data_IF_555589122313
#
_entry.id   IF_555589122313
#
_cell.length_a   1.000
_cell.length_b   1.000
_cell.length_c   1.000
_cell.angle_alpha   90.00
_cell.angle_beta   90.00
_cell.angle_gamma   90.00
#
_symmetry.space_group_name_H-M   'P 1'
#
loop_
_entity.id
_entity.type
_entity.pdbx_description
1 polymer ?
#
# COMPACT_ATOMS: atom_id res chain seq x y z
N UNK A 1 -10.36 -6.32 11.49
CA UNK A 1 -11.05 -6.07 11.04
C UNK A 1 -10.74 -5.22 9.37
N UNK A 2 -11.57 -5.47 7.99
CA UNK A 2 -10.96 -5.29 7.16
C UNK A 2 -10.41 -3.32 6.81
N UNK A 3 -11.02 -2.49 8.32
CA UNK A 3 -10.90 -1.00 8.07
C UNK A 3 -10.12 -0.99 9.41
N UNK A 4 -9.57 0.25 9.27
CA UNK A 4 -8.47 1.11 10.17
C UNK A 4 -9.24 1.83 10.96
N UNK A 5 -8.70 2.48 12.45
CA UNK A 5 -9.36 3.47 13.20
C UNK A 5 -9.34 4.89 12.28
N UNK A 6 -10.16 5.79 12.10
CA UNK A 6 -9.92 7.15 11.62
C UNK A 6 -9.13 7.79 12.01
N UNK A 7 -8.56 7.60 13.39
CA UNK A 7 -8.01 8.54 13.75
C UNK A 7 -6.15 8.42 13.22
N UNK A 8 -6.65 7.28 12.82
CA UNK A 8 -4.57 7.18 12.05
C UNK A 8 -4.16 7.82 11.28
N UNK A 9 -5.61 7.78 10.60
CA UNK A 9 -4.78 8.00 8.60
C UNK A 9 -4.42 9.79 7.98
N UNK A 10 -4.62 10.65 8.69
CA UNK A 10 -3.90 11.92 8.66
C UNK A 10 -2.70 11.77 8.94
N UNK A 11 -2.23 11.08 10.06
CA UNK A 11 -1.13 11.06 10.38
C UNK A 11 -0.11 10.09 9.33
N UNK A 12 -0.50 8.78 8.89
CA UNK A 12 -0.46 7.54 8.39
C UNK A 12 -0.40 8.13 7.07
N UNK A 13 -1.00 8.85 6.13
CA UNK A 13 -0.82 9.62 4.71
C UNK A 13 -0.01 10.79 4.49
N UNK A 14 0.16 11.60 6.03
CA UNK A 14 1.06 12.98 6.18
C UNK A 14 2.39 12.43 6.06
N UNK A 15 2.98 11.05 7.08
CA UNK A 15 4.06 10.17 6.94
C UNK A 15 4.33 10.02 5.44
N UNK A 16 3.54 9.36 4.91
CA UNK A 16 3.74 8.90 3.21
C UNK A 16 3.94 9.67 2.72
N UNK A 17 3.62 11.59 2.64
CA UNK A 17 3.47 12.85 2.01
C UNK A 17 5.07 13.32 1.93
N UNK A 18 5.40 12.63 3.07
CA UNK A 18 6.46 13.29 3.35
C UNK A 18 7.75 12.40 3.23
N UNK A 19 7.61 11.27 2.67
CA UNK A 19 8.60 10.22 2.22
C UNK A 19 8.77 10.45 1.34
N UNK A 20 7.80 10.84 0.32
CA UNK A 20 7.92 11.10 -1.52
C UNK A 20 7.93 9.81 -2.11
N UNK A 21 7.85 8.23 -1.78
CA UNK A 21 7.85 7.23 -2.66
C UNK A 21 7.68 7.14 -3.98
N UNK A 22 8.54 6.66 -4.95
CA UNK A 22 7.66 6.29 -5.99
C UNK A 22 7.10 4.61 -6.33
N UNK A 23 7.73 4.13 -5.27
CA UNK A 23 6.71 2.39 -5.17
C UNK A 23 6.44 2.38 -3.81
N UNK A 24 5.34 1.95 -3.31
CA UNK A 24 4.89 1.53 -2.11
C UNK A 24 3.94 0.11 -1.61
N UNK A 25 4.72 -0.60 -0.88
CA UNK A 25 4.07 -2.08 -0.63
C UNK A 25 3.48 -1.69 0.43
N UNK A 26 1.63 -2.25 0.28
CA UNK A 26 0.81 -2.09 1.65
C UNK A 26 0.45 -4.08 1.77
N UNK A 27 0.43 -3.60 3.32
CA UNK A 27 0.46 -5.25 3.28
C UNK A 27 -0.57 -5.21 4.50
N UNK A 28 -1.66 -6.22 4.04
CA UNK A 28 -2.71 -6.29 5.02
C UNK A 28 -3.79 -4.92 4.71
N UNK A 29 -4.38 -4.85 3.04
CA UNK A 29 -4.85 -4.20 2.42
C UNK A 29 -6.44 -4.03 3.03
N UNK A 30 -6.78 -4.71 3.81
CA UNK A 30 -8.40 -5.29 3.77
C UNK A 30 -8.96 -4.38 2.93
N UNK A 31 -9.84 -3.47 3.19
CA UNK A 31 -11.09 -2.64 2.16
C UNK A 31 -10.23 -1.72 1.36
N UNK A 32 -9.02 -1.35 1.42
CA UNK A 32 -8.19 -1.24 0.17
C UNK A 32 -8.09 0.47 0.86
N UNK A 33 -8.53 1.11 1.77
CA UNK A 33 -8.35 2.53 2.44
C UNK A 33 -7.33 2.90 2.14
N UNK A 34 -5.96 2.76 2.60
CA UNK A 34 -4.80 2.91 2.72
C UNK A 34 -3.94 2.93 1.03
N UNK A 35 -4.60 1.96 0.58
CA UNK A 35 -4.32 2.15 -1.13
C UNK A 35 -4.99 3.08 -1.91
N UNK A 36 -6.08 3.18 -1.65
CA UNK A 36 -6.96 4.61 -2.07
C UNK A 36 -6.66 6.14 -1.39
N UNK A 37 -5.80 6.20 -0.42
CA UNK A 37 -5.64 7.65 0.20
C UNK A 37 -4.36 7.50 -0.46
N UNK A 38 -3.77 6.63 -0.59
CA UNK A 38 -1.91 6.46 -1.38
C UNK A 38 -2.05 7.45 -2.64
N UNK A 39 -3.22 6.33 -3.11
CA UNK A 39 -3.10 6.98 -4.54
C UNK A 39 -3.82 8.05 -4.82
N UNK A 40 -4.57 8.63 -4.24
CA UNK A 40 -5.16 9.95 -4.26
C UNK A 40 -4.54 11.13 -3.45
N UNK A 41 -3.58 11.16 -2.63
CA UNK A 41 -2.97 11.95 -1.97
C UNK A 41 -1.21 11.89 -2.60
N UNK A 42 -0.58 11.03 -2.90
CA UNK A 42 0.35 11.01 -3.30
C UNK A 42 0.74 11.37 -4.73
N UNK A 43 -0.62 10.86 -5.19
CA UNK A 43 -0.59 11.47 -7.21
C UNK A 43 -1.37 12.15 -7.38
N UNK A 44 -2.58 13.10 -6.87
CA UNK A 44 -3.71 13.75 -7.23
C UNK A 44 -3.32 14.65 -8.18
N UNK A 45 -1.90 14.85 -8.70
CA UNK A 45 -2.16 16.00 -9.44
C UNK A 45 -1.73 15.11 -11.18
N UNK A 46 -1.34 13.82 -10.94
CA UNK A 46 -1.16 13.00 -12.13
C UNK A 46 -2.45 12.39 -12.33
N UNK A 47 -3.21 12.04 -11.78
CA UNK A 47 -4.49 11.00 -11.82
C UNK A 47 -5.27 10.84 -12.93
N UNK A 48 -5.01 12.61 -13.41
CA UNK A 48 -6.38 13.36 -14.60
C UNK A 48 -5.30 14.08 -15.64
N UNK A 49 -5.73 14.45 -16.27
CA UNK A 49 -5.27 15.44 -17.62
C UNK A 49 -6.37 16.11 -18.02
N UNK A 50 -5.87 17.37 -17.07
CA UNK A 50 -6.84 18.57 -17.57
C UNK A 50 -6.40 19.68 -18.35
N UNK A 51 -7.74 20.36 -19.62
CA UNK A 51 -7.16 21.02 -20.48
C UNK A 51 -8.26 21.97 -20.57
N UNK A 52 -7.89 22.79 -20.30
CA UNK A 52 -8.62 24.06 -20.14
C UNK A 52 -10.42 23.51 -18.98
N UNK A 53 -11.34 23.24 -19.97
CA UNK A 53 -12.72 23.02 -19.00
C UNK A 53 -12.88 21.51 -19.62
N UNK A 54 -11.86 20.83 -20.04
CA UNK A 54 -12.00 19.14 -20.52
C UNK A 54 -10.62 18.96 -19.13
N UNK A 55 -11.51 17.80 -18.87
CA UNK A 55 -10.64 16.67 -17.62
C UNK A 55 -11.23 15.31 -18.02
N UNK A 56 -9.84 14.19 -17.97
CA UNK A 56 -10.24 12.94 -18.21
C UNK A 56 -9.35 12.12 -17.52
N UNK A 57 -9.59 11.42 -16.89
CA UNK A 57 -8.66 10.36 -15.81
C UNK A 57 -7.54 9.72 -16.87
N UNK A 58 -6.39 10.03 -16.45
CA UNK A 58 -5.13 8.99 -16.90
C UNK A 58 -5.17 7.52 -16.66
N UNK A 59 -5.22 6.98 -17.34
CA UNK A 59 -5.20 5.30 -17.78
C UNK A 59 -3.67 4.86 -16.70
N UNK A 60 -4.04 3.32 -16.18
CA UNK A 60 -3.13 3.15 -14.97
C UNK A 60 -1.74 3.28 -15.25
N UNK A 61 -1.48 2.53 -16.92
CA UNK A 61 -0.16 2.79 -17.15
C UNK A 61 0.26 4.40 -17.25
N UNK A 62 -0.14 5.16 -16.94
CA UNK A 62 0.52 6.81 -17.02
C UNK A 62 0.15 6.86 -15.34
N UNK A 63 0.25 6.43 -14.70
CA UNK A 63 0.57 6.49 -13.20
C UNK A 63 1.93 6.18 -12.99
N UNK A 64 2.17 7.02 -12.36
CA UNK A 64 3.76 7.85 -11.74
C UNK A 64 4.07 6.58 -10.47
N UNK A 65 3.16 6.80 -9.58
CA UNK A 65 3.14 6.09 -8.15
C UNK A 65 2.94 4.31 -8.44
N UNK A 66 4.14 3.78 -7.91
CA UNK A 66 3.74 2.12 -7.75
C UNK A 66 3.14 1.82 -6.41
N UNK A 67 1.72 1.20 -6.59
CA UNK A 67 1.31 1.09 -5.24
C UNK A 67 0.90 -0.78 -5.67
N UNK A 68 1.61 -1.64 -4.61
CA UNK A 68 1.15 -3.11 -4.24
C UNK A 68 1.06 -3.60 -3.40
N UNK A 69 0.12 -4.55 -3.31
CA UNK A 69 -0.96 -4.97 -2.35
C UNK A 69 -0.51 -5.90 -1.61
N UNK A 70 -0.66 -6.93 -0.73
CA UNK A 70 -0.81 -7.95 -0.05
C UNK A 70 -2.25 -8.09 0.83
N UNK A 71 -3.23 -9.14 0.22
CA UNK A 71 -4.45 -9.22 0.97
C UNK A 71 -4.25 -10.75 1.20
N UNK A 72 -4.50 -11.34 2.54
CA UNK A 72 -4.68 -12.90 3.17
C UNK A 72 -6.11 -13.15 2.90
N UNK A 73 -7.13 -12.52 2.71
CA UNK A 73 -8.74 -12.56 2.34
C UNK A 73 -9.14 -12.01 1.01
N UNK A 74 -9.15 -12.29 0.14
CA UNK A 74 -10.01 -12.60 -1.32
C UNK A 74 -11.23 -11.53 -0.95
N UNK A 75 -11.93 -12.27 0.06
CA UNK A 75 -13.25 -11.78 0.24
C UNK A 75 -13.59 -10.30 1.09
N UNK A 76 -12.21 -9.36 1.13
CA UNK A 76 -12.52 -8.09 1.28
C UNK A 76 -12.62 -7.40 0.31
N UNK A 77 -11.93 -8.01 -1.25
CA UNK A 77 -11.65 -7.31 -2.03
C UNK A 77 -13.04 -6.32 -2.89
N UNK A 78 -12.81 -5.20 -3.52
CA UNK A 78 -13.22 -4.74 -3.92
C UNK A 78 -13.31 -3.85 -5.00
N UNK A 79 -14.03 -3.11 -5.82
CA UNK A 79 -13.44 -1.93 -6.67
C UNK A 79 -12.65 -1.31 -6.67
N UNK A 80 -12.57 -0.96 -5.11
CA UNK A 80 -10.92 0.15 -4.74
C UNK A 80 -10.15 -0.49 -4.92
N UNK A 81 -9.76 -1.32 -4.71
CA UNK A 81 -8.79 -2.34 -4.64
C UNK A 81 -8.16 -1.91 -6.44
N UNK A 82 -9.33 -2.70 -7.29
CA UNK A 82 -8.88 -2.43 -8.52
C UNK A 82 -8.34 -1.52 -9.19
N UNK A 83 -8.83 -0.15 -8.71
CA UNK A 83 -8.28 1.32 -8.67
C UNK A 83 -7.14 1.85 -8.11
N UNK A 84 -6.95 1.08 -6.90
CA UNK A 84 -5.75 1.93 -6.55
C UNK A 84 -4.40 1.00 -6.22
N UNK A 85 -4.48 0.08 -6.77
CA UNK A 85 -3.01 -0.90 -6.91
C UNK A 85 -2.93 -0.89 -7.71
N UNK A 86 -1.55 -0.89 -8.26
CA UNK A 86 -0.79 -1.14 -9.25
C UNK A 86 -0.83 -2.82 -9.47
N UNK A 87 -0.83 -3.81 -8.24
CA UNK A 87 -0.65 -4.94 -8.52
C UNK A 87 -0.88 -5.28 -7.09
N UNK A 88 -2.03 -6.35 -7.44
CA UNK A 88 -2.57 -7.06 -5.62
C UNK A 88 -2.26 -8.04 -5.75
N UNK A 89 -1.48 -9.06 -4.44
CA UNK A 89 -1.56 -10.08 -4.19
C UNK A 89 -2.37 -10.83 -3.11
N UNK A 90 -2.81 -11.99 -3.85
CA UNK A 90 -3.57 -12.42 -2.30
C UNK A 90 -3.23 -13.63 -2.24
N UNK A 91 -3.07 -14.15 -0.41
CA UNK A 91 -2.69 -14.83 -0.20
C UNK A 91 -1.97 -14.89 1.48
N UNK A 92 -0.99 -15.60 1.86
CA UNK A 92 -0.34 -15.70 3.25
C UNK A 92 0.81 -14.44 2.87
N UNK A 93 0.71 -13.20 3.75
CA UNK A 93 1.91 -12.57 3.57
C UNK A 93 3.40 -12.92 4.14
N UNK A 94 3.92 -13.55 4.82
CA UNK A 94 4.94 -14.41 4.57
C UNK A 94 5.56 -15.18 3.63
N UNK A 95 4.54 -15.98 3.13
CA UNK A 95 4.85 -16.48 1.71
C UNK A 95 4.92 -15.52 0.53
N UNK A 96 4.54 -14.44 0.49
CA UNK A 96 4.48 -13.63 -0.29
C UNK A 96 5.66 -12.42 -0.10
N UNK A 97 5.93 -12.18 1.28
CA UNK A 97 7.13 -11.23 0.90
C UNK A 97 8.52 -12.04 0.95
N UNK A 98 8.63 -13.46 1.18
CA UNK A 98 9.66 -14.31 0.89
C UNK A 98 10.08 -14.20 -0.67
N UNK A 99 9.42 -14.00 -1.92
CA UNK A 99 9.38 -14.14 -2.87
C UNK A 99 9.97 -12.92 -3.88
N UNK A 100 9.43 -11.53 -2.89
CA UNK A 100 9.88 -10.57 -2.87
C UNK A 100 11.23 -10.30 -3.33
N UNK A 101 11.81 -9.51 -4.08
CA UNK A 101 13.29 -9.06 -4.33
C UNK A 101 13.63 -7.86 -2.73
N UNK A 102 14.67 -7.78 -2.55
CA UNK A 102 15.07 -6.67 -1.88
C UNK A 102 15.31 -5.75 -2.07
N UNK A 103 14.76 -4.76 -1.50
CA UNK A 103 15.03 -2.92 -1.68
C UNK A 103 13.90 -2.45 -2.48
N UNK A 104 13.15 -3.90 -3.29
CA UNK A 104 12.09 -3.35 -3.94
C UNK A 104 10.87 -2.18 -3.77
N UNK A 105 10.85 -1.81 -2.35
CA UNK A 105 9.84 -0.31 -2.20
C UNK A 105 10.50 0.69 -1.46
N UNK A 106 10.14 2.09 -1.49
CA UNK A 106 10.90 3.39 -0.76
C UNK A 106 10.10 3.08 0.14
N UNK A 107 8.70 2.95 -0.04
CA UNK A 107 7.73 2.76 1.53
C UNK A 107 6.85 1.24 1.70
N UNK A 108 7.40 0.92 2.93
CA UNK A 108 5.99 -0.54 3.70
C UNK A 108 5.64 -0.04 4.30
N UNK A 109 3.84 0.12 4.32
CA UNK A 109 2.90 0.36 5.21
C UNK A 109 2.30 -1.00 5.54
N UNK A 110 2.35 -1.47 7.06
CA UNK A 110 1.04 -2.65 7.28
C UNK A 110 0.63 -2.32 8.97
N UNK A 111 -0.56 -2.40 8.60
CA UNK A 111 -1.59 -0.76 9.59
C UNK A 111 -2.32 -2.54 9.94
N UNK A 112 -2.35 -2.28 11.14
CA UNK A 112 -3.11 -3.61 12.47
C UNK A 112 -3.62 -4.55 11.57
N UNK A 113 -2.22 -5.38 11.51
CA UNK A 113 -1.69 -7.00 10.25
C UNK A 113 -0.57 -7.53 11.85
N UNK A 114 0.23 -6.95 12.89
CA UNK A 114 1.03 -7.59 13.61
C UNK A 114 -0.05 -8.17 14.36
N UNK A 115 -0.79 -7.85 14.89
CA UNK A 115 -1.80 -8.67 15.82
C UNK A 115 -2.09 -10.44 15.20
N UNK A 116 -2.09 -10.45 14.21
CA UNK A 116 -2.35 -11.80 13.52
C UNK A 116 -0.95 -12.38 13.36
N UNK A 117 0.01 -12.20 14.01
CA UNK A 117 1.13 -12.80 13.68
C UNK A 117 1.36 -13.54 15.30
N UNK A 118 1.75 -14.70 15.15
CA UNK A 118 2.56 -15.34 16.60
C UNK A 118 4.01 -14.08 16.61
N UNK A 119 4.58 -14.56 17.77
CA UNK A 119 5.51 -13.29 18.04
C UNK A 119 6.92 -13.66 16.84
N UNK A 120 6.95 -15.27 16.73
CA UNK A 120 8.44 -15.43 15.89
C UNK A 120 8.00 -15.17 14.44
N UNK A 121 6.72 -15.40 14.04
CA UNK A 121 6.03 -15.35 12.89
C UNK A 121 6.21 -13.67 12.55
N UNK A 122 5.62 -12.49 13.37
CA UNK A 122 6.33 -11.32 13.72
C UNK A 122 7.59 -10.95 13.53
N UNK A 123 8.42 -11.24 14.12
CA UNK A 123 9.74 -10.85 14.12
C UNK A 123 10.21 -11.35 13.05
N UNK A 124 10.09 -12.36 11.86
CA UNK A 124 10.08 -12.64 10.97
C UNK A 124 9.43 -11.71 9.40
N UNK A 125 8.21 -10.86 9.67
CA UNK A 125 7.49 -10.05 8.83
C UNK A 125 8.37 -9.28 8.95
N UNK A 126 8.51 -8.28 10.64
CA UNK A 126 8.99 -7.16 10.29
C UNK A 126 10.54 -7.34 9.83
N UNK A 127 11.11 -8.27 9.87
CA UNK A 127 12.95 -8.78 8.90
C UNK A 127 12.41 -8.72 7.51
N UNK A 128 11.09 -9.09 7.05
CA UNK A 128 11.19 -9.68 5.60
C UNK A 128 10.44 -7.92 5.35
N UNK A 129 9.71 -7.45 5.18
CA UNK A 129 9.63 -5.75 5.18
C UNK A 129 10.54 -5.06 5.41
N UNK A 130 11.74 -5.39 6.05
CA UNK A 130 12.94 -4.36 6.11
C UNK A 130 14.08 -4.84 4.64
N UNK A 131 13.71 -6.03 4.63
CA UNK A 131 14.44 -6.76 3.45
C UNK A 131 13.91 -6.29 1.98
N UNK A 132 12.29 -5.93 1.64
CA UNK A 132 12.21 -5.96 0.56
C UNK A 132 11.49 -4.15 0.83
N UNK A 133 11.95 -3.43 1.20
CA UNK A 133 11.91 -1.85 1.84
C UNK A 133 13.45 -1.42 1.61
N UNK A 134 13.77 -0.51 0.64
CA UNK A 134 15.05 0.44 0.75
C UNK A 134 14.75 1.95 1.23
N UNK A 135 13.70 2.67 1.87
CA UNK A 135 13.40 3.58 2.48
C UNK A 135 12.95 3.61 3.76
N UNK A 136 11.34 3.48 3.80
CA UNK A 136 11.03 3.52 5.52
C UNK A 136 10.08 2.43 5.71
N UNK A 137 9.81 1.81 6.85
CA UNK A 137 8.88 0.85 7.39
C UNK A 137 7.99 1.20 7.95
N UNK A 138 6.65 1.70 7.70
CA UNK A 138 5.75 2.18 8.78
C UNK A 138 5.05 0.98 9.25
N UNK A 139 4.72 0.47 10.47
CA UNK A 139 3.65 -0.32 11.31
C UNK A 139 3.00 0.46 12.43
N UNK A 140 2.19 -0.12 12.17
CA UNK A 140 1.12 0.71 13.23
C UNK A 140 -0.31 0.12 13.61
#
# INVERSE_FOLDING_TARGET
MPFSYSNQLSTIIGFAEQQRPESILDIGVGMGQYGFLLRTNLENINLFEIEGSNARQRSKDQWKIRIDGIEGYAGYLTAVHDYSYSRLMVGDALELLSVLEDRTYDLVIAIDILEHFYKEQGINFLKECKRVCRGSVLIA
#
